data_IF_055334743227
#
_entry.id   IF_055334743227
#
_cell.length_a   1.000
_cell.length_b   1.000
_cell.length_c   1.000
_cell.angle_alpha   90.00
_cell.angle_beta   90.00
_cell.angle_gamma   90.00
#
_symmetry.space_group_name_H-M   'P 1'
#
loop_
_entity.id
_entity.type
_entity.pdbx_description
1 polymer ?
#
# COMPACT_ATOMS: atom_id res chain seq x y z
N UNK A 1 23.55 -2.87 -2.84
CA UNK A 1 22.18 -3.52 -2.80
C UNK A 1 21.37 -1.88 -3.35
N UNK A 2 20.52 -2.97 -3.90
CA UNK A 2 19.33 -1.54 -4.96
C UNK A 2 18.47 -1.20 -3.12
N UNK A 3 18.04 0.26 -3.67
CA UNK A 3 17.70 1.17 -2.37
C UNK A 3 15.95 0.39 -2.55
N UNK A 4 15.06 0.49 -1.30
CA UNK A 4 13.88 0.23 -1.19
C UNK A 4 13.00 1.26 -1.28
N UNK A 5 12.01 0.86 -2.03
CA UNK A 5 11.12 2.26 -1.54
C UNK A 5 9.41 1.30 -0.90
N UNK A 6 8.75 1.95 -0.73
CA UNK A 6 8.33 1.82 0.22
C UNK A 6 6.70 2.47 -0.29
N UNK A 7 5.14 2.30 -0.53
CA UNK A 7 4.26 3.51 -1.18
C UNK A 7 3.16 2.58 0.23
N UNK A 8 2.71 3.65 0.72
CA UNK A 8 1.50 3.80 1.59
C UNK A 8 0.35 4.25 1.44
N UNK A 9 -0.41 2.86 0.73
CA UNK A 9 -1.79 3.60 0.38
C UNK A 9 -2.74 3.40 1.12
N UNK A 10 -3.52 4.75 1.44
CA UNK A 10 -4.84 4.74 1.73
C UNK A 10 -5.90 4.58 1.63
N UNK A 11 -6.59 3.92 1.75
CA UNK A 11 -7.97 3.74 0.91
C UNK A 11 -8.91 3.49 1.59
N UNK A 12 -10.30 4.32 1.13
CA UNK A 12 -11.76 3.93 1.90
C UNK A 12 -12.39 3.29 1.04
N UNK A 13 -13.17 1.81 2.02
CA UNK A 13 -13.83 0.78 1.22
C UNK A 13 -15.13 1.58 0.82
N UNK A 14 -15.84 1.22 -0.58
CA UNK A 14 -17.21 1.20 -0.44
C UNK A 14 -18.54 0.76 -0.03
N UNK A 15 -19.31 1.57 -0.09
CA UNK A 15 -20.75 0.68 0.36
C UNK A 15 -20.84 -0.93 -0.68
N UNK A 16 -20.68 -1.06 -1.75
CA UNK A 16 -20.28 -2.09 -2.59
C UNK A 16 -19.58 -3.06 -1.53
N UNK A 17 -18.36 -2.98 -1.24
CA UNK A 17 -16.75 -3.92 -0.25
C UNK A 17 -17.94 -3.96 0.41
N UNK A 18 -18.10 -3.39 1.22
CA UNK A 18 -18.80 -3.52 2.95
C UNK A 18 -19.73 -4.60 2.71
N UNK A 19 -20.79 -4.44 1.67
CA UNK A 19 -21.85 -5.25 1.27
C UNK A 19 -21.65 -6.55 1.38
N UNK A 20 -20.18 -6.84 0.58
CA UNK A 20 -20.06 -8.37 0.06
C UNK A 20 -19.72 -9.06 1.60
N UNK A 21 -20.07 -10.53 1.33
CA UNK A 21 -19.55 -11.60 2.64
C UNK A 21 -18.06 -11.28 3.24
N UNK A 22 -18.07 -11.64 4.33
CA UNK A 22 -16.91 -12.04 4.58
C UNK A 22 -15.76 -12.57 3.93
N UNK A 23 -16.32 -14.02 3.34
CA UNK A 23 -15.79 -15.05 2.88
C UNK A 23 -15.38 -14.43 1.12
N UNK A 24 -16.47 -13.51 1.12
CA UNK A 24 -15.83 -13.00 -0.56
C UNK A 24 -15.18 -11.75 -0.20
N UNK A 25 -15.06 -10.82 0.78
CA UNK A 25 -13.64 -10.15 1.07
C UNK A 25 -12.00 -10.66 0.81
N UNK A 26 -12.28 -11.68 1.63
CA UNK A 26 -11.17 -12.75 2.16
C UNK A 26 -10.47 -12.92 0.52
N UNK A 27 -11.28 -13.87 -0.19
CA UNK A 27 -11.23 -14.06 -1.45
C UNK A 27 -10.84 -12.78 -2.42
N UNK A 28 -10.95 -11.83 -2.58
CA UNK A 28 -10.74 -10.58 -3.41
C UNK A 28 -9.16 -10.24 -2.99
N UNK A 29 -9.18 -10.40 -1.67
CA UNK A 29 -8.05 -9.75 -0.82
C UNK A 29 -6.71 -10.89 -1.59
N UNK A 30 -7.13 -12.52 -1.41
CA UNK A 30 -5.81 -13.27 -1.39
C UNK A 30 -6.06 -13.37 -3.07
N UNK A 31 -7.03 -13.11 -4.18
CA UNK A 31 -6.97 -12.80 -5.25
C UNK A 31 -5.56 -11.48 -5.48
N UNK A 32 -5.90 -10.60 -4.63
CA UNK A 32 -4.92 -9.62 -5.11
C UNK A 32 -3.71 -9.66 -4.44
N UNK A 33 -3.17 -10.10 -3.36
CA UNK A 33 -2.11 -10.83 -3.26
C UNK A 33 -1.43 -12.07 -3.93
N UNK A 34 -2.10 -12.45 -4.57
CA UNK A 34 -1.78 -13.83 -5.41
C UNK A 34 -0.98 -13.27 -6.35
N UNK A 35 -1.91 -11.94 -7.18
CA UNK A 35 -1.69 -11.56 -8.32
C UNK A 35 -0.09 -10.95 -8.52
N UNK A 36 -0.20 -9.80 -7.28
CA UNK A 36 0.90 -9.39 -7.36
C UNK A 36 2.06 -10.00 -7.08
N UNK A 37 1.79 -11.18 -6.18
CA UNK A 37 3.25 -11.96 -6.00
C UNK A 37 3.87 -12.97 -7.24
N UNK A 38 2.54 -13.36 -8.28
CA UNK A 38 2.84 -14.44 -9.69
C UNK A 38 3.15 -13.12 -10.55
N UNK A 39 3.04 -11.70 -10.54
CA UNK A 39 3.29 -11.41 -11.81
C UNK A 39 4.61 -9.93 -12.36
N UNK A 40 4.45 -9.92 -10.15
CA UNK A 40 5.98 -8.58 -10.12
C UNK A 40 6.33 -9.39 -9.00
N UNK A 41 7.66 -9.65 -9.78
CA UNK A 41 9.10 -10.44 -8.86
C UNK A 41 9.13 -9.61 -7.85
N UNK A 42 9.35 -8.40 -7.79
CA UNK A 42 10.18 -7.20 -7.13
C UNK A 42 9.26 -6.36 -6.15
N UNK A 43 8.07 -6.68 -5.85
CA UNK A 43 7.07 -6.19 -5.67
C UNK A 43 6.45 -6.98 -4.22
N UNK A 44 6.56 -6.40 -3.34
CA UNK A 44 5.57 -7.20 -2.62
C UNK A 44 4.40 -6.10 -1.66
N UNK A 45 3.30 -6.85 -1.05
CA UNK A 45 2.18 -6.11 -0.85
C UNK A 45 1.51 -6.26 0.38
N UNK A 46 1.09 -5.91 1.24
CA UNK A 46 0.84 -6.19 2.70
C UNK A 46 -0.08 -5.09 3.07
N UNK A 47 -1.58 -5.76 3.66
CA UNK A 47 -2.52 -5.25 3.62
C UNK A 47 -2.60 -4.99 5.18
N UNK A 48 -3.16 -3.61 5.58
CA UNK A 48 -3.60 -3.54 6.86
C UNK A 48 -5.19 -2.90 7.03
N UNK A 49 -6.25 -3.48 8.38
CA UNK A 49 -7.29 -3.13 8.39
C UNK A 49 -7.40 -1.91 9.51
N UNK A 50 -7.43 -1.13 8.57
CA UNK A 50 -7.60 0.29 10.20
C UNK A 50 -8.71 0.46 10.38
N UNK A 51 -9.77 0.06 10.23
CA UNK A 51 -11.30 0.91 10.58
C UNK A 51 -11.40 1.06 11.87
N UNK A 52 -11.02 -0.16 13.18
CA UNK A 52 -11.18 -0.01 13.94
C UNK A 52 -10.70 1.43 14.48
N UNK A 53 -9.40 1.81 14.30
CA UNK A 53 -8.49 2.59 14.55
C UNK A 53 -8.33 4.28 13.93
N UNK A 54 -8.92 4.34 12.62
CA UNK A 54 -8.98 5.79 12.20
C UNK A 54 -9.87 5.60 11.07
N UNK A 55 -10.42 6.89 11.77
CA UNK A 55 -11.47 7.77 10.90
C UNK A 55 -11.31 8.30 9.53
N UNK A 56 -9.61 7.95 9.11
CA UNK A 56 -9.39 8.95 7.87
C UNK A 56 -9.80 7.52 6.47
N UNK A 57 -9.24 6.67 6.94
CA UNK A 57 -9.01 5.37 5.92
C UNK A 57 -9.71 4.37 6.55
N UNK A 58 -10.45 2.99 5.67
CA UNK A 58 -10.20 2.27 6.02
C UNK A 58 -9.54 0.41 6.34
N UNK A 59 -8.55 0.72 5.11
CA UNK A 59 -7.63 -0.46 4.82
C UNK A 59 -6.13 1.02 4.35
N UNK A 60 -4.74 0.46 4.81
CA UNK A 60 -3.81 0.95 4.20
C UNK A 60 -2.95 -0.29 3.52
N UNK A 61 -2.50 -0.23 2.25
CA UNK A 61 -1.36 -1.10 1.72
C UNK A 61 -0.10 -0.43 1.68
N UNK A 62 0.85 -1.32 1.99
CA UNK A 62 2.33 -0.88 2.02
C UNK A 62 2.93 -2.16 1.18
N UNK A 63 3.06 -1.05 0.03
CA UNK A 63 3.62 -1.73 -1.02
C UNK A 63 5.49 -1.63 -1.02
N UNK A 64 6.48 -2.59 -1.30
CA UNK A 64 7.24 -2.49 -1.21
C UNK A 64 8.37 -2.90 -2.51
N UNK A 65 9.24 -1.99 -2.82
CA UNK A 65 9.73 -2.61 -4.09
C UNK A 65 11.40 -1.98 -4.60
N UNK A 66 11.97 -2.66 -4.68
CA UNK A 66 13.47 -2.15 -5.62
C UNK A 66 13.41 -1.47 -7.05
N UNK A 67 12.25 -1.40 -7.67
CA UNK A 67 11.70 -0.98 -8.49
C UNK A 67 11.05 -0.17 -8.80
N UNK A 68 10.86 1.16 -8.58
CA UNK A 68 9.38 1.88 -8.53
C UNK A 68 8.66 1.84 -10.29
N UNK A 69 9.35 1.11 -10.92
CA UNK A 69 8.24 1.21 -12.32
C UNK A 69 7.25 0.09 -12.06
N UNK A 70 7.89 -1.22 -11.25
CA UNK A 70 6.69 -2.42 -11.17
C UNK A 70 5.72 -2.14 -10.49
N UNK A 71 6.29 -1.21 -9.19
CA UNK A 71 5.06 -0.42 -8.24
C UNK A 71 3.79 0.31 -8.92
N UNK A 72 4.30 1.48 -9.94
CA UNK A 72 3.17 2.07 -11.13
C UNK A 72 2.98 1.17 -11.91
N UNK A 73 2.93 0.39 -12.51
CA UNK A 73 2.55 -0.89 -13.69
C UNK A 73 1.58 -1.83 -12.67
N UNK A 74 1.94 -2.28 -11.52
CA UNK A 74 0.66 -3.12 -10.69
C UNK A 74 -0.29 -2.24 -10.43
N UNK A 75 -0.33 -0.93 -9.89
CA UNK A 75 -0.98 -0.15 -8.97
C UNK A 75 -1.77 0.19 -10.02
N UNK A 76 -1.56 0.71 -11.60
CA UNK A 76 -2.25 1.06 -12.32
C UNK A 76 -3.31 -0.07 -13.01
N UNK A 77 -2.77 -1.64 -12.87
CA UNK A 77 -3.25 -2.25 -13.61
C UNK A 77 -4.75 -2.95 -12.45
N UNK A 78 -4.00 -2.93 -11.32
CA UNK A 78 -5.06 -3.76 -10.13
C UNK A 78 -6.13 -2.18 -9.82
N UNK A 79 -5.80 -1.33 -10.35
CA UNK A 79 -7.26 -0.09 -10.20
C UNK A 79 -7.72 -0.44 -11.41
N UNK A 80 -7.76 -0.35 -12.55
CA UNK A 80 -7.97 -0.29 -13.57
C UNK A 80 -8.49 -1.15 -14.26
N UNK A 81 -10.22 -1.49 -13.58
CA UNK A 81 -10.73 -2.76 -13.50
C UNK A 81 -10.68 -4.11 -12.36
N UNK A 82 -9.32 -3.84 -11.85
CA UNK A 82 -8.93 -4.81 -11.01
C UNK A 82 -9.72 -5.16 -9.91
N UNK A 83 -8.88 -5.46 -8.76
CA UNK A 83 -9.37 -5.94 -7.15
C UNK A 83 -9.73 -4.61 -6.73
N UNK A 84 -8.81 -3.51 -6.94
CA UNK A 84 -8.37 -1.98 -6.31
C UNK A 84 -9.49 -1.20 -7.29
N UNK A 85 -10.04 -1.33 -8.11
CA UNK A 85 -10.67 -0.77 -8.74
C UNK A 85 -11.83 0.15 -8.17
N UNK A 86 -12.33 1.15 -8.55
CA UNK A 86 -13.14 2.14 -8.16
C UNK A 86 -14.55 1.71 -7.23
N UNK A 87 -15.03 0.33 -7.58
CA UNK A 87 -16.24 0.10 -7.63
C UNK A 87 -16.27 -0.50 -5.81
N UNK A 88 -14.81 -0.92 -5.59
CA UNK A 88 -14.46 -1.66 -4.20
C UNK A 88 -13.49 -0.51 -3.53
N UNK A 89 -12.71 0.00 -3.80
CA UNK A 89 -12.06 1.55 -2.87
C UNK A 89 -11.56 2.67 -3.62
N UNK A 90 -12.20 3.55 -2.63
CA UNK A 90 -11.34 4.67 -3.39
C UNK A 90 -9.87 5.24 -2.51
N UNK A 91 -8.94 5.39 -3.32
CA UNK A 91 -7.28 5.59 -3.14
C UNK A 91 -7.40 7.15 -2.10
N UNK A 92 -7.36 7.26 -1.41
CA UNK A 92 -7.43 8.53 -0.68
C UNK A 92 -5.98 9.26 -0.59
N UNK A 93 -5.28 8.50 -0.86
CA UNK A 93 -3.72 9.27 -0.65
C UNK A 93 -2.20 7.80 -0.81
N UNK A 94 -1.50 8.54 -1.07
CA UNK A 94 -0.27 7.92 -1.51
C UNK A 94 0.80 8.32 -0.92
N UNK A 95 1.68 7.99 0.14
CA UNK A 95 2.78 8.68 0.53
C UNK A 95 3.98 7.30 0.44
N UNK A 96 4.90 8.07 -0.73
CA UNK A 96 6.34 7.53 -1.07
C UNK A 96 6.86 7.79 -0.18
N UNK A 97 7.69 7.00 0.53
CA UNK A 97 9.13 6.79 1.91
C UNK A 97 10.03 5.93 1.38
N UNK A 98 11.19 6.11 2.14
CA UNK A 98 12.69 5.45 1.99
C UNK A 98 13.07 4.74 3.38
N UNK A 99 13.00 3.62 3.55
CA UNK A 99 13.23 3.61 4.99
C UNK A 99 14.56 3.92 5.57
N UNK A 100 14.72 4.82 6.40
CA UNK A 100 15.92 5.44 7.23
C UNK A 100 16.56 3.94 7.99
N UNK A 101 17.75 3.36 7.16
CA UNK A 101 18.53 2.42 7.88
C UNK A 101 19.84 3.29 8.28
N UNK A 102 19.58 3.89 8.17
CA UNK A 102 21.18 5.31 9.36
C UNK A 102 22.06 4.89 8.44
N UNK A 103 22.07 4.97 7.34
CA UNK A 103 23.49 4.79 6.51
C UNK A 103 24.01 5.98 6.25
N UNK A 104 23.10 6.69 5.80
CA UNK A 104 23.49 8.50 5.51
C UNK A 104 22.82 9.14 6.78
N UNK A 105 22.65 8.71 7.95
CA UNK A 105 22.53 9.36 9.11
C UNK A 105 23.35 10.69 9.14
N UNK A 106 22.68 11.96 9.29
CA UNK A 106 23.72 13.38 9.41
C UNK A 106 23.97 13.21 10.94
N UNK A 107 24.79 13.56 11.34
CA UNK A 107 25.11 13.67 12.61
C UNK A 107 24.51 14.24 13.44
N UNK A 108 23.99 15.24 13.27
CA UNK A 108 22.86 16.35 13.69
C UNK A 108 21.52 16.15 13.69
N UNK A 109 21.29 15.11 12.98
CA UNK A 109 19.72 14.78 12.63
C UNK A 109 19.26 14.74 14.27
N UNK A 110 19.73 13.87 15.28
CA UNK A 110 18.82 13.71 16.55
C UNK A 110 18.95 15.38 16.84
N UNK A 111 19.27 16.61 17.23
CA UNK A 111 19.09 17.74 17.40
C UNK A 111 17.81 18.32 16.23
N UNK A 112 18.18 18.45 15.13
CA UNK A 112 17.17 18.90 14.25
C UNK A 112 15.72 18.35 14.30
N UNK A 113 15.50 16.72 14.69
CA UNK A 113 14.26 16.12 15.24
C UNK A 113 13.70 16.42 16.06
N UNK A 114 14.19 17.35 17.12
CA UNK A 114 14.32 17.91 18.26
C UNK A 114 13.42 19.70 17.75
N UNK A 115 13.70 19.88 16.85
CA UNK A 115 13.62 21.30 16.90
C UNK A 115 12.42 21.72 15.80
N UNK A 116 11.71 20.65 15.52
CA UNK A 116 9.94 20.50 14.94
C UNK A 116 9.17 21.07 16.04
#
# INVERSE_FOLDING_TARGET
MPRRYTFFMLLQSTPRWRALALDEQHAHHDALLMRVFEAYAELSLRRFDSTAFAGRCSDVLVWETSDVAQYHEAARALRDGGPLGAEWFEVLDVIPAVEDDGRDIDPLLPLRMCTV
#
